data_IF_733700394485
#
_entry.id   IF_733700394485
#
_cell.length_a   1.000
_cell.length_b   1.000
_cell.length_c   1.000
_cell.angle_alpha   90.00
_cell.angle_beta   90.00
_cell.angle_gamma   90.00
#
_symmetry.space_group_name_H-M   'P 1'
#
loop_
_entity.id
_entity.type
_entity.pdbx_description
1 polymer ?
#
# COMPACT_ATOMS: atom_id res chain seq x y z
N UNK A 1 -15.61 40.49 30.87
CA UNK A 1 -16.46 39.70 29.56
C UNK A 1 -15.16 39.04 28.84
N UNK A 2 -15.48 37.49 28.94
CA UNK A 2 -14.43 36.55 27.99
C UNK A 2 -15.70 36.16 26.76
N UNK A 3 -14.56 37.15 25.69
CA UNK A 3 -14.84 36.40 24.62
C UNK A 3 -13.73 35.97 24.00
N UNK A 4 -13.87 34.51 23.80
CA UNK A 4 -14.18 33.77 23.53
C UNK A 4 -13.74 32.71 23.02
N UNK A 5 -13.57 31.64 24.00
CA UNK A 5 -12.30 29.98 22.94
C UNK A 5 -13.07 29.24 21.78
N UNK A 6 -14.24 29.74 21.47
CA UNK A 6 -15.03 28.96 20.54
C UNK A 6 -14.19 29.01 19.35
N UNK A 7 -14.23 30.35 18.38
CA UNK A 7 -13.91 30.84 17.11
C UNK A 7 -12.50 30.23 16.53
N UNK A 8 -11.81 29.64 17.27
CA UNK A 8 -10.33 28.83 17.39
C UNK A 8 -10.34 27.50 16.71
N UNK A 9 -11.62 27.18 17.34
CA UNK A 9 -11.80 25.44 17.39
C UNK A 9 -12.56 25.29 15.97
N UNK A 10 -12.99 25.85 16.01
CA UNK A 10 -13.64 25.58 14.18
C UNK A 10 -12.42 25.63 13.21
N UNK A 11 -11.42 26.66 12.84
CA UNK A 11 -10.89 26.32 11.91
C UNK A 11 -9.88 24.83 11.50
N UNK A 12 -9.52 24.63 12.84
CA UNK A 12 -8.47 23.38 12.90
C UNK A 12 -9.11 21.82 12.73
N UNK A 13 -10.91 21.68 13.43
CA UNK A 13 -11.45 20.85 12.46
C UNK A 13 -11.64 20.85 11.29
N UNK A 14 -11.76 22.02 10.39
CA UNK A 14 -12.79 22.13 9.07
C UNK A 14 -10.96 22.01 8.28
N UNK A 15 -10.50 22.40 8.78
CA UNK A 15 -8.85 22.05 7.79
C UNK A 15 -8.02 20.65 7.88
N UNK A 16 -8.48 20.05 9.28
CA UNK A 16 -7.91 18.65 8.84
C UNK A 16 -8.57 18.02 8.70
N UNK A 17 -10.30 17.94 8.49
CA UNK A 17 -11.30 17.32 7.93
C UNK A 17 -10.87 17.44 6.23
N UNK A 18 -10.95 18.98 5.65
CA UNK A 18 -10.77 18.79 3.97
C UNK A 18 -9.23 18.18 3.52
N UNK A 19 -8.32 18.32 4.73
CA UNK A 19 -6.74 17.26 4.55
C UNK A 19 -6.91 16.11 3.96
N UNK A 20 -8.25 15.42 5.07
CA UNK A 20 -8.44 13.91 5.01
C UNK A 20 -9.71 13.50 3.81
N UNK A 21 -10.27 14.57 3.46
CA UNK A 21 -11.29 14.29 2.23
C UNK A 21 -10.23 14.30 0.84
N UNK A 22 -9.74 15.49 0.69
CA UNK A 22 -8.55 15.75 0.05
C UNK A 22 -7.51 14.27 -0.25
N UNK A 23 -7.17 13.98 0.90
CA UNK A 23 -5.69 13.11 0.67
C UNK A 23 -6.79 11.20 0.38
N UNK A 24 -7.94 11.38 0.97
CA UNK A 24 -9.34 9.98 -0.01
C UNK A 24 -9.19 10.17 -1.04
N UNK A 25 -9.42 11.27 -1.78
CA UNK A 25 -9.94 11.40 -3.34
C UNK A 25 -8.14 11.37 -4.49
N UNK A 26 -7.15 11.23 -3.81
CA UNK A 26 -5.77 11.58 -4.01
C UNK A 26 -5.24 9.61 -3.90
N UNK A 27 -5.82 9.30 -2.97
CA UNK A 27 -5.73 7.82 -2.96
C UNK A 27 -6.32 6.78 -3.70
N UNK A 28 -7.47 7.37 -3.37
CA UNK A 28 -8.33 6.15 -5.03
C UNK A 28 -8.16 7.05 -5.93
N UNK A 29 -7.84 8.26 -6.35
CA UNK A 29 -7.44 8.92 -8.09
C UNK A 29 -5.73 7.34 -8.38
N UNK A 30 -4.86 7.45 -7.27
CA UNK A 30 -3.61 6.83 -7.42
C UNK A 30 -3.93 5.37 -7.19
N UNK A 31 -4.81 5.02 -6.46
CA UNK A 31 -5.20 3.55 -6.60
C UNK A 31 -5.66 3.23 -8.34
N UNK A 32 -6.38 3.78 -8.94
CA UNK A 32 -6.76 3.71 -10.15
C UNK A 32 -6.09 3.95 -11.34
N UNK A 33 -5.47 4.61 -10.88
CA UNK A 33 -3.65 5.22 -12.13
C UNK A 33 -3.27 4.00 -12.17
N UNK A 34 -2.84 3.07 -10.94
CA UNK A 34 -2.06 1.92 -10.21
C UNK A 34 -2.46 0.71 -11.06
N UNK A 35 -3.86 0.86 -10.85
CA UNK A 35 -4.54 -0.75 -11.87
C UNK A 35 -5.15 -0.61 -13.05
N UNK A 36 -4.60 0.76 -13.32
CA UNK A 36 -4.63 0.63 -15.34
C UNK A 36 -3.02 0.89 -15.73
N UNK A 37 -1.96 0.96 -14.81
CA UNK A 37 -1.06 1.49 -15.67
C UNK A 37 0.14 0.20 -15.15
N UNK A 38 -0.37 -0.54 -14.19
CA UNK A 38 0.99 -2.03 -13.85
C UNK A 38 -0.07 -2.85 -14.46
N UNK A 39 1.02 -3.79 -14.79
CA UNK A 39 0.55 -5.49 -14.68
C UNK A 39 0.85 -5.90 -13.53
N UNK A 40 0.01 -7.18 -12.86
CA UNK A 40 -0.03 -7.53 -11.88
C UNK A 40 1.12 -8.84 -12.14
N UNK A 41 1.76 -9.21 -13.56
CA UNK A 41 2.83 -10.03 -13.05
C UNK A 41 4.06 -9.58 -13.34
N UNK A 42 4.59 -8.29 -13.63
CA UNK A 42 5.66 -7.59 -14.01
C UNK A 42 6.01 -6.86 -12.33
N UNK A 43 4.52 -6.53 -11.75
CA UNK A 43 4.67 -6.31 -9.87
C UNK A 43 4.80 -7.18 -9.51
N UNK A 44 4.75 -8.91 -9.77
CA UNK A 44 5.18 -9.81 -8.90
C UNK A 44 6.62 -9.99 -9.24
N UNK A 45 7.05 -10.26 -10.21
CA UNK A 45 8.37 -10.59 -10.97
C UNK A 45 8.97 -9.18 -10.67
N UNK A 46 8.60 -8.13 -10.13
CA UNK A 46 9.94 -6.88 -9.25
C UNK A 46 9.79 -7.32 -7.64
N UNK A 47 8.61 -8.05 -7.08
CA UNK A 47 8.75 -7.88 -5.68
C UNK A 47 9.64 -8.89 -5.50
N UNK A 48 9.79 -10.08 -6.25
CA UNK A 48 9.98 -11.38 -6.50
C UNK A 48 11.59 -10.55 -6.48
N UNK A 49 12.01 -10.28 -7.60
CA UNK A 49 13.27 -9.53 -7.63
C UNK A 49 14.14 -8.91 -6.30
N UNK A 50 13.01 -8.06 -5.40
CA UNK A 50 13.59 -7.81 -4.39
C UNK A 50 13.52 -8.24 -2.76
N UNK A 51 12.71 -9.07 -3.14
CA UNK A 51 13.26 -10.84 -2.20
C UNK A 51 14.65 -11.29 -2.35
N UNK A 52 15.00 -11.37 -3.66
CA UNK A 52 16.10 -12.38 -3.94
C UNK A 52 17.85 -10.94 -3.58
N UNK A 53 17.02 -9.85 -3.75
CA UNK A 53 18.11 -8.85 -3.31
C UNK A 53 18.13 -8.90 -1.82
N UNK A 54 16.87 -9.19 -0.96
CA UNK A 54 16.73 -8.54 0.07
C UNK A 54 15.85 -10.15 1.09
N UNK A 55 17.22 -10.80 1.06
CA UNK A 55 16.28 -12.53 1.39
C UNK A 55 15.95 -12.40 3.06
N UNK A 56 16.16 -11.82 3.80
CA UNK A 56 16.11 -11.49 5.58
C UNK A 56 14.69 -10.26 5.30
N UNK A 57 13.95 -9.60 4.03
CA UNK A 57 13.32 -8.96 4.56
C UNK A 57 13.95 -7.39 4.57
N UNK A 58 12.90 -6.69 5.17
CA UNK A 58 13.02 -5.33 5.87
C UNK A 58 11.97 -4.21 5.22
N UNK A 59 12.38 -2.63 5.83
CA UNK A 59 11.84 -1.94 5.20
C UNK A 59 13.22 -1.26 3.96
N UNK A 60 12.53 -1.03 3.11
CA UNK A 60 13.62 -0.41 1.75
C UNK A 60 12.78 0.81 1.26
N UNK A 61 13.94 1.60 1.90
CA UNK A 61 13.25 3.06 1.21
C UNK A 61 13.83 3.53 -0.22
N UNK A 62 14.81 3.08 -0.79
CA UNK A 62 15.47 3.39 -2.06
C UNK A 62 15.12 2.42 -3.35
N UNK A 63 13.86 1.46 -2.68
CA UNK A 63 13.40 0.55 -4.15
C UNK A 63 12.27 1.45 -4.99
N UNK A 64 12.35 2.61 -4.61
CA UNK A 64 11.65 3.79 -5.45
C UNK A 64 12.69 3.86 -6.63
N UNK A 65 14.18 3.94 -6.55
CA UNK A 65 14.87 3.87 -7.54
C UNK A 65 14.88 2.74 -8.69
N UNK A 66 14.66 1.14 -8.24
CA UNK A 66 14.57 -0.10 -8.77
C UNK A 66 13.09 -0.05 -9.47
N UNK A 67 12.14 1.31 -9.39
CA UNK A 67 10.47 1.18 -9.72
C UNK A 67 10.90 0.81 -11.75
N UNK A 68 10.06 -0.19 -12.04
CA UNK A 68 10.00 0.01 -13.49
C UNK A 68 9.10 1.28 -14.20
N UNK A 69 10.20 1.75 -15.25
CA UNK A 69 10.04 3.04 -15.76
C UNK A 69 8.13 3.18 -16.32
N UNK A 70 7.55 1.50 -16.65
CA UNK A 70 6.18 1.66 -16.90
C UNK A 70 5.35 2.04 -15.76
N UNK A 71 5.95 1.77 -14.56
CA UNK A 71 4.77 1.80 -13.43
C UNK A 71 4.56 3.21 -13.09
N UNK A 72 3.00 3.63 -12.38
CA UNK A 72 3.29 5.48 -12.28
C UNK A 72 4.30 5.54 -11.21
N UNK A 73 4.88 6.81 -11.80
CA UNK A 73 5.50 7.74 -10.42
C UNK A 73 4.49 8.57 -9.54
N UNK A 74 3.93 7.88 -8.85
CA UNK A 74 2.88 8.20 -7.74
C UNK A 74 3.84 9.31 -6.49
N UNK A 75 3.03 10.59 -6.11
CA UNK A 75 4.24 11.26 -5.34
C UNK A 75 4.94 10.48 -4.60
N UNK A 76 5.98 10.35 -4.57
CA UNK A 76 7.20 9.33 -3.99
C UNK A 76 7.56 9.98 -2.45
N UNK A 77 7.63 11.02 -2.47
CA UNK A 77 7.71 11.75 -1.32
C UNK A 77 7.88 10.81 0.36
N UNK A 78 7.09 9.73 0.08
CA UNK A 78 7.02 8.54 0.74
C UNK A 78 6.55 7.18 0.46
N UNK A 79 7.47 6.71 -0.41
CA UNK A 79 7.60 5.40 -0.63
C UNK A 79 7.84 4.78 0.43
N UNK A 80 7.76 3.54 0.35
CA UNK A 80 8.32 2.62 1.56
C UNK A 80 7.87 1.30 0.83
N UNK A 81 8.74 0.22 0.71
CA UNK A 81 8.57 -0.75 0.12
C UNK A 81 8.74 -2.20 1.90
N UNK A 82 8.06 -3.05 1.90
CA UNK A 82 8.73 -3.66 3.56
C UNK A 82 8.23 -4.94 2.96
N UNK A 83 9.13 -5.45 3.34
CA UNK A 83 9.57 -6.81 2.83
C UNK A 83 9.53 -8.12 3.84
N UNK A 84 7.99 -9.20 4.01
CA UNK A 84 8.02 -10.09 4.79
C UNK A 84 8.34 -11.54 4.45
N UNK A 85 9.71 -11.77 4.54
CA UNK A 85 9.49 -13.00 4.20
C UNK A 85 9.28 -14.53 5.22
N UNK A 86 8.26 -14.52 5.52
CA UNK A 86 7.07 -15.16 6.24
C UNK A 86 8.01 -17.23 6.22
N UNK A 87 9.06 -17.62 7.04
CA UNK A 87 9.16 -18.90 7.58
C UNK A 87 7.94 -19.26 8.48
N UNK A 88 7.05 -18.79 8.98
CA UNK A 88 6.09 -18.68 10.24
C UNK A 88 5.02 -19.43 9.44
N UNK A 89 4.94 -20.90 10.05
CA UNK A 89 3.72 -21.82 10.03
C UNK A 89 2.58 -21.10 10.30
N UNK A 90 2.16 -19.64 10.45
CA UNK A 90 0.96 -19.40 10.66
C UNK A 90 0.18 -19.06 9.28
N UNK A 91 -0.35 -19.93 8.82
CA UNK A 91 -0.55 -19.86 7.12
C UNK A 91 -0.23 -20.96 7.24
N UNK A 92 -0.75 -22.28 5.79
CA UNK A 92 -0.72 -23.51 5.75
C UNK A 92 0.60 -23.34 4.58
N UNK A 93 1.48 -22.45 4.07
CA UNK A 93 2.26 -22.30 3.34
C UNK A 93 3.43 -21.33 4.07
N UNK A 94 4.91 -21.58 3.32
CA UNK A 94 5.49 -20.44 3.45
C UNK A 94 5.38 -19.36 2.06
N UNK A 95 5.48 -18.07 2.96
CA UNK A 95 4.84 -17.02 1.68
C UNK A 95 5.63 -15.41 1.61
N UNK A 96 5.91 -15.11 0.81
CA UNK A 96 6.61 -13.92 0.48
C UNK A 96 5.52 -12.66 0.66
N UNK A 97 5.53 -11.73 1.40
CA UNK A 97 4.79 -10.70 1.42
C UNK A 97 5.57 -9.70 1.37
N UNK A 98 4.96 -8.57 0.02
CA UNK A 98 5.99 -7.35 -0.01
C UNK A 98 4.64 -5.97 0.33
N UNK A 99 4.51 -4.78 1.03
CA UNK A 99 4.27 -4.03 1.19
C UNK A 99 4.25 -2.69 0.80
N UNK A 100 3.92 -2.18 -0.69
CA UNK A 100 4.14 -0.79 -0.75
C UNK A 100 3.43 0.13 -0.19
N UNK A 101 4.33 1.01 0.23
CA UNK A 101 3.32 2.21 1.03
C UNK A 101 3.87 3.77 0.30
N UNK A 102 2.51 4.46 -0.18
CA UNK A 102 2.69 5.84 -0.46
C UNK A 102 1.88 6.62 0.16
N UNK A 103 2.86 7.62 0.88
CA UNK A 103 2.05 8.50 2.09
C UNK A 103 1.33 9.54 1.06
N UNK A 104 -0.12 9.45 1.88
CA UNK A 104 -0.67 10.97 1.33
C UNK A 104 -1.68 11.48 2.97
N UNK A 105 -0.92 12.71 3.36
CA UNK A 105 -1.16 13.25 4.21
C UNK A 105 -1.31 11.88 5.66
N UNK A 106 -1.62 12.09 6.47
CA UNK A 106 -1.87 10.86 7.82
C UNK A 106 -2.59 9.43 6.97
N UNK A 107 -2.66 9.49 5.89
CA UNK A 107 -3.28 8.50 5.05
C UNK A 107 -2.48 7.22 4.15
N UNK A 108 -2.43 6.43 4.24
CA UNK A 108 -1.42 5.31 3.23
C UNK A 108 -2.04 4.81 1.96
N UNK A 109 -1.48 4.77 0.56
CA UNK A 109 -2.25 4.16 -0.21
C UNK A 109 -1.43 3.02 -0.11
N UNK A 110 -1.75 1.39 0.10
CA UNK A 110 -1.03 0.48 0.83
C UNK A 110 -1.14 -1.03 -0.20
N UNK A 111 -0.39 -1.22 -1.44
CA UNK A 111 -0.31 -2.54 -2.08
C UNK A 111 0.37 -3.73 -1.42
N UNK A 112 -0.68 -4.66 -1.35
CA UNK A 112 0.01 -5.78 -0.60
C UNK A 112 0.31 -6.58 -1.78
N UNK A 113 1.46 -7.36 -2.34
CA UNK A 113 1.44 -8.99 -2.66
C UNK A 113 2.03 -9.96 -2.27
N UNK A 114 1.74 -10.88 -2.48
CA UNK A 114 1.44 -12.37 -1.64
C UNK A 114 1.90 -13.19 -2.95
N UNK A 115 2.89 -13.82 -2.64
CA UNK A 115 3.33 -14.74 -3.31
C UNK A 115 3.75 -16.05 -2.66
N UNK A 116 3.87 -17.23 -3.42
CA UNK A 116 4.60 -18.40 -2.66
C UNK A 116 6.33 -18.18 -2.57
N UNK A 117 6.89 -19.30 -2.07
CA UNK A 117 7.72 -19.45 -2.22
C UNK A 117 9.06 -19.51 -3.55
N UNK A 118 8.17 -20.14 -4.36
CA UNK A 118 8.46 -19.86 -6.15
C UNK A 118 8.22 -18.77 -6.82
N UNK A 119 7.59 -17.60 -6.40
CA UNK A 119 7.34 -17.00 -6.81
C UNK A 119 6.07 -16.83 -7.72
N UNK A 120 5.50 -17.83 -7.44
CA UNK A 120 3.81 -17.87 -8.09
C UNK A 120 2.62 -17.40 -7.26
N UNK A 121 1.91 -16.40 -7.56
CA UNK A 121 0.87 -15.64 -6.64
C UNK A 121 0.45 -17.19 -5.63
N UNK A 122 0.17 -16.46 -4.35
CA UNK A 122 -0.10 -16.75 -3.60
C UNK A 122 -1.65 -16.72 -3.43
N UNK A 123 -2.50 -17.95 -3.26
CA UNK A 123 -3.99 -17.90 -3.10
C UNK A 123 -4.76 -16.86 -1.77
N UNK A 124 -5.26 -15.94 -2.03
CA UNK A 124 -6.12 -14.83 -1.56
C UNK A 124 -6.67 -15.17 0.00
N UNK A 125 -7.16 -16.62 -0.23
CA UNK A 125 -7.64 -17.27 0.73
C UNK A 125 -7.87 -16.42 2.42
N UNK A 126 -6.65 -16.33 2.32
CA UNK A 126 -6.28 -15.82 3.49
C UNK A 126 -7.00 -14.27 3.97
N UNK A 127 -7.45 -13.57 2.74
CA UNK A 127 -8.03 -12.22 2.54
C UNK A 127 -9.44 -12.77 2.18
N UNK A 128 -10.60 -13.60 2.89
CA UNK A 128 -11.60 -13.84 2.84
C UNK A 128 -12.42 -12.30 3.45
N UNK A 129 -11.73 -12.14 4.05
CA UNK A 129 -12.20 -10.88 5.04
C UNK A 129 -12.51 -9.40 4.66
N UNK A 130 -11.30 -9.01 3.21
CA UNK A 130 -11.13 -7.98 2.52
C UNK A 130 -12.56 -7.97 1.69
N UNK A 131 -12.81 -6.40 1.60
CA UNK A 131 -14.12 -6.07 0.91
C UNK A 131 -13.56 -6.64 -0.93
N UNK A 132 -14.40 -6.70 -1.99
CA UNK A 132 -14.17 -7.05 -2.94
C UNK A 132 -13.17 -6.24 -3.75
N UNK A 133 -13.76 -4.43 -3.46
CA UNK A 133 -12.78 -3.33 -4.31
C UNK A 133 -11.41 -3.46 -3.84
N UNK A 134 -11.08 -4.11 -2.38
CA UNK A 134 -9.87 -3.88 -2.12
C UNK A 134 -9.27 -5.19 -2.65
N UNK A 135 -9.61 -6.29 -3.30
CA UNK A 135 -9.14 -7.19 -4.57
C UNK A 135 -8.93 -6.63 -6.09
N UNK A 136 -7.36 -6.82 -6.13
CA UNK A 136 -7.11 -6.95 -7.39
C UNK A 136 -6.94 -7.77 -8.17
N UNK A 137 -5.91 -8.27 -7.78
CA UNK A 137 -5.81 -9.67 -8.84
C UNK A 137 -5.48 -11.10 -7.88
N UNK A 138 -5.26 -12.05 -8.44
CA UNK A 138 -4.50 -12.97 -7.38
C UNK A 138 -3.27 -12.53 -6.99
N UNK A 139 -2.96 -12.95 -5.23
CA UNK A 139 -1.97 -12.51 -4.77
C UNK A 139 -1.76 -10.39 -4.76
N UNK A 140 -2.65 -10.08 -4.86
CA UNK A 140 -2.37 -8.47 -4.99
C UNK A 140 -4.09 -8.00 -4.43
N UNK A 141 -3.44 -7.27 -3.35
CA UNK A 141 -4.71 -6.34 -2.60
C UNK A 141 -4.29 -4.53 -2.00
N UNK A 142 -4.93 -3.87 -2.22
CA UNK A 142 -4.97 -2.56 -2.19
C UNK A 142 -5.79 -2.19 -0.27
N UNK A 143 -4.90 -2.25 0.64
CA UNK A 143 -5.76 -1.39 1.95
C UNK A 143 -5.94 -0.51 1.92
N UNK A 144 -7.46 0.12 1.71
CA UNK A 144 -7.30 1.33 2.06
C UNK A 144 -7.42 1.71 3.74
N UNK A 145 -7.01 2.91 4.18
CA UNK A 145 -7.44 3.45 5.08
C UNK A 145 -9.09 3.30 6.06
N UNK A 146 -9.12 2.84 6.89
CA UNK A 146 -10.44 2.78 7.02
C UNK A 146 -10.56 4.15 8.09
N UNK A 147 -12.08 4.84 7.22
CA UNK A 147 -12.15 6.02 8.25
C UNK A 147 -13.15 5.42 9.45
N UNK A 148 -12.40 5.05 10.57
CA UNK A 148 -13.41 4.64 11.92
C UNK A 148 -13.59 6.29 12.49
#
# INVERSE_FOLDING_TARGET
>A
MMLGDAATSICVGDIVYEATMRANHSIESARDEFKRSVNPDELRSWVLAQFRKHPGGGCIEEAVHDWPETFPQLPTRRFLLSLYPSSKPHGFEPRLEARLRWGFFDQNLTVTVLLKSDGTPADVEDEEWLPTAQKWAKGISFRQPHND
#
